data_IF_164007839976
#
_entry.id   IF_164007839976
#
_cell.length_a   1.000
_cell.length_b   1.000
_cell.length_c   1.000
_cell.angle_alpha   90.00
_cell.angle_beta   90.00
_cell.angle_gamma   90.00
#
_symmetry.space_group_name_H-M   'P 1'
#
loop_
_entity.id
_entity.type
_entity.pdbx_description
1 polymer ?
#
# COMPACT_ATOMS: atom_id res chain seq x y z
N UNK A 1 9.62 -4.83 33.06
CA UNK A 1 8.52 -4.66 32.76
C UNK A 1 8.09 -5.84 31.83
N UNK A 2 7.85 -7.26 32.45
CA UNK A 2 7.99 -8.47 32.04
C UNK A 2 6.59 -9.07 32.47
N UNK A 3 5.70 -8.93 31.41
CA UNK A 3 4.13 -9.49 31.00
C UNK A 3 4.87 -10.28 29.95
N UNK A 4 3.73 -11.83 29.65
CA UNK A 4 4.25 -12.87 28.97
C UNK A 4 3.65 -12.38 27.98
N UNK A 5 4.24 -11.83 26.79
CA UNK A 5 3.87 -11.87 25.67
C UNK A 5 3.57 -12.97 25.07
N UNK A 6 1.77 -12.97 24.40
CA UNK A 6 1.83 -14.35 23.99
C UNK A 6 2.74 -15.04 22.99
N UNK A 7 2.82 -16.15 22.70
CA UNK A 7 3.71 -16.71 21.68
C UNK A 7 3.21 -15.86 20.37
N UNK A 8 4.18 -15.29 19.58
CA UNK A 8 3.83 -14.75 18.13
C UNK A 8 4.13 -15.65 17.22
N UNK A 9 3.55 -16.14 16.33
CA UNK A 9 3.73 -16.88 15.12
C UNK A 9 4.89 -16.47 15.11
N UNK A 10 5.62 -17.35 14.38
CA UNK A 10 6.82 -17.29 13.36
C UNK A 10 6.28 -16.68 11.84
N UNK A 11 6.25 -15.73 11.52
CA UNK A 11 5.96 -15.38 10.35
C UNK A 11 7.11 -15.36 9.48
N UNK A 12 7.15 -15.83 8.05
CA UNK A 12 8.25 -15.31 7.29
C UNK A 12 8.23 -14.04 6.41
N UNK A 13 8.47 -13.47 7.38
CA UNK A 13 8.72 -11.61 6.64
C UNK A 13 9.77 -11.41 6.83
N UNK A 14 10.22 -10.95 5.25
CA UNK A 14 11.54 -10.10 5.38
C UNK A 14 11.26 -8.68 5.42
N UNK A 15 12.12 -8.32 5.86
CA UNK A 15 12.27 -6.66 5.72
C UNK A 15 12.59 -6.22 4.14
N UNK A 16 11.96 -5.15 4.20
CA UNK A 16 12.08 -4.92 2.78
C UNK A 16 13.32 -4.20 2.55
N UNK A 17 14.26 -3.89 1.56
CA UNK A 17 14.87 -2.84 1.74
C UNK A 17 14.76 -1.38 1.88
N UNK A 18 15.93 -0.76 2.40
CA UNK A 18 15.24 1.18 2.41
C UNK A 18 15.77 0.85 0.73
N UNK A 19 16.53 0.49 -0.28
CA UNK A 19 16.70 1.06 -1.29
C UNK A 19 15.36 1.12 -1.99
N UNK A 20 14.18 0.19 -1.69
CA UNK A 20 13.32 0.32 -2.50
C UNK A 20 12.24 1.19 -2.72
N UNK A 21 12.67 2.15 -1.24
CA UNK A 21 11.98 3.29 -1.16
C UNK A 21 12.33 4.34 -2.11
N UNK A 22 11.33 4.92 -3.34
CA UNK A 22 11.56 6.25 -3.99
C UNK A 22 10.99 6.95 -3.56
N UNK A 23 10.92 8.24 -3.10
CA UNK A 23 10.27 9.86 -2.95
C UNK A 23 10.66 10.33 -4.05
N UNK A 24 9.48 11.08 -3.99
CA UNK A 24 8.97 11.97 -5.34
C UNK A 24 9.08 11.66 -6.78
N UNK A 25 8.63 10.43 -6.30
CA UNK A 25 8.30 9.72 -7.67
C UNK A 25 7.43 10.59 -9.00
N UNK A 26 7.46 11.56 -10.03
CA UNK A 26 6.79 12.12 -10.59
C UNK A 26 7.78 12.26 -12.08
N UNK A 27 6.46 12.23 -13.09
CA UNK A 27 5.26 12.71 -13.06
C UNK A 27 4.48 11.13 -12.72
N UNK A 28 3.26 11.76 -11.80
CA UNK A 28 2.24 10.47 -11.44
C UNK A 28 1.42 10.19 -12.78
N UNK A 29 1.28 11.33 -13.39
CA UNK A 29 0.18 10.79 -14.73
C UNK A 29 0.75 9.63 -15.51
N UNK A 30 -0.37 8.80 -15.93
CA UNK A 30 0.17 7.70 -17.25
C UNK A 30 0.82 6.67 -16.68
N UNK A 31 1.30 6.76 -14.85
CA UNK A 31 1.74 5.27 -14.37
C UNK A 31 0.58 4.46 -13.65
N UNK A 32 1.30 3.22 -14.17
CA UNK A 32 0.44 2.36 -13.35
C UNK A 32 1.25 1.77 -12.14
N UNK A 33 0.10 1.69 -10.55
CA UNK A 33 0.41 1.16 -9.87
C UNK A 33 -0.11 -0.46 -9.34
N UNK A 34 0.44 -0.98 -8.18
CA UNK A 34 0.38 -1.88 -7.25
C UNK A 34 0.31 -1.79 -6.28
N UNK A 35 -1.35 -2.01 -5.35
CA UNK A 35 -1.29 -1.59 -3.98
C UNK A 35 -1.58 -3.46 -3.52
N UNK A 36 -1.22 -3.77 -1.96
CA UNK A 36 -1.26 -4.77 -1.63
C UNK A 36 -1.65 -4.61 -0.42
N UNK A 37 -2.49 -5.06 0.20
CA UNK A 37 -2.48 -4.82 1.64
C UNK A 37 -3.99 -5.80 2.14
N UNK A 38 -4.12 -5.48 3.49
CA UNK A 38 -4.58 -6.75 4.40
C UNK A 38 -6.40 -5.96 4.54
N UNK A 39 -7.50 -6.17 3.72
CA UNK A 39 -8.89 -5.77 4.25
C UNK A 39 -9.29 -6.06 5.28
N UNK A 40 -9.61 -4.75 6.54
CA UNK A 40 -10.29 -5.80 7.15
C UNK A 40 -11.88 -6.45 7.13
N UNK A 41 -12.29 -5.56 6.15
CA UNK A 41 -13.58 -6.73 5.27
C UNK A 41 -13.35 -7.85 5.36
N UNK A 42 -12.00 -8.70 5.10
CA UNK A 42 -11.89 -9.94 4.52
C UNK A 42 -11.16 -10.89 5.95
N UNK A 43 -11.28 -10.04 6.58
CA UNK A 43 -10.38 -10.36 8.00
C UNK A 43 -11.76 -11.79 8.75
N UNK A 44 -11.26 -12.93 9.14
CA UNK A 44 -12.07 -13.92 9.62
C UNK A 44 -11.77 -14.15 11.14
N UNK A 45 -12.95 -13.45 11.91
CA UNK A 45 -11.97 -13.86 13.74
C UNK A 45 -13.13 -14.66 13.91
N UNK A 46 -11.67 -16.22 14.29
CA UNK A 46 -12.38 -17.63 14.81
C UNK A 46 -12.53 -17.37 15.92
N UNK A 47 -14.49 -17.83 16.20
CA UNK A 47 -15.02 -18.01 17.53
C UNK A 47 -14.24 -18.98 18.81
N UNK A 48 -13.74 -19.88 17.78
CA UNK A 48 -13.47 -20.94 18.84
C UNK A 48 -11.80 -21.19 19.38
N UNK A 49 -10.93 -20.05 18.69
CA UNK A 49 -9.53 -19.99 18.75
C UNK A 49 -9.17 -18.84 18.71
N UNK A 50 -8.08 -17.98 19.81
CA UNK A 50 -7.92 -16.84 19.77
C UNK A 50 -6.85 -16.07 18.56
N UNK A 51 -6.75 -16.37 17.18
CA UNK A 51 -6.68 -16.18 15.79
C UNK A 51 -7.44 -15.35 14.61
N UNK A 52 -7.46 -14.87 14.22
CA UNK A 52 -7.44 -13.76 12.92
C UNK A 52 -7.14 -14.12 11.54
N UNK A 53 -7.96 -15.14 11.12
CA UNK A 53 -7.67 -15.46 9.69
C UNK A 53 -7.35 -13.99 8.75
N UNK A 54 -6.12 -13.66 8.28
CA UNK A 54 -6.24 -12.85 7.35
C UNK A 54 -5.60 -12.82 5.47
N UNK A 55 -5.91 -12.39 4.64
CA UNK A 55 -5.00 -12.61 3.50
C UNK A 55 -4.97 -11.46 2.90
N UNK A 56 -4.12 -11.30 1.91
CA UNK A 56 -3.57 -10.01 1.22
C UNK A 56 -4.24 -10.10 0.05
N UNK A 57 -4.95 -8.91 -0.19
CA UNK A 57 -5.62 -8.49 -1.41
C UNK A 57 -4.90 -7.62 -2.54
N UNK A 58 -4.07 -7.43 -3.62
CA UNK A 58 -3.40 -6.99 -4.39
C UNK A 58 -4.41 -6.24 -5.99
N UNK A 59 -4.45 -4.79 -5.85
CA UNK A 59 -4.80 -3.93 -6.54
C UNK A 59 -4.09 -3.48 -7.75
N UNK A 60 -4.04 -4.01 -8.89
CA UNK A 60 -3.82 -2.55 -9.86
C UNK A 60 -4.32 -1.94 -10.54
N UNK A 61 -4.13 -0.88 -10.50
CA UNK A 61 -4.53 0.46 -11.23
C UNK A 61 -3.62 1.57 -11.48
N UNK A 62 -4.33 2.56 -12.49
CA UNK A 62 -3.81 3.77 -12.84
C UNK A 62 -3.98 4.42 -12.30
N UNK A 63 -2.87 5.60 -12.05
CA UNK A 63 -2.97 7.41 -11.84
C UNK A 63 -4.23 7.49 -11.55
N UNK A 64 -4.90 8.57 -10.69
CA UNK A 64 -6.09 9.65 -11.59
C UNK A 64 -5.61 10.36 -11.94
N UNK A 65 -6.20 11.14 -12.78
CA UNK A 65 -6.20 12.29 -13.87
C UNK A 65 -5.67 13.40 -13.12
N UNK A 66 -4.73 14.10 -13.57
CA UNK A 66 -4.56 15.66 -12.91
C UNK A 66 -5.47 16.49 -12.25
N UNK A 67 -6.78 16.53 -12.59
CA UNK A 67 -7.77 17.53 -12.50
C UNK A 67 -8.83 16.76 -11.00
N UNK A 68 -8.55 15.28 -10.79
CA UNK A 68 -8.65 14.96 -9.52
C UNK A 68 -8.05 15.44 -8.13
N UNK A 69 -6.71 15.76 -8.45
CA UNK A 69 -5.44 16.37 -7.51
C UNK A 69 -6.55 17.61 -6.92
N UNK A 70 -6.63 18.61 -8.11
CA UNK A 70 -7.20 19.75 -7.62
C UNK A 70 -8.35 19.74 -7.23
N UNK A 71 -9.48 18.56 -7.54
CA UNK A 71 -10.93 18.45 -7.13
C UNK A 71 -10.95 17.98 -5.50
N UNK A 72 -9.78 16.96 -5.29
CA UNK A 72 -9.43 16.87 -4.07
C UNK A 72 -9.23 17.47 -3.26
N UNK A 73 -8.43 18.89 -3.59
CA UNK A 73 -7.24 19.78 -2.69
C UNK A 73 -6.35 18.98 -2.22
N UNK A 74 -5.60 18.20 -3.03
CA UNK A 74 -4.46 16.92 -2.64
C UNK A 74 -3.17 17.55 -3.97
N UNK A 75 -2.20 17.89 -3.50
CA UNK A 75 -1.38 18.49 -4.13
C UNK A 75 0.08 17.03 -4.93
N UNK A 76 -0.15 16.72 -5.88
CA UNK A 76 0.43 15.81 -6.62
C UNK A 76 2.14 15.76 -5.72
N UNK A 77 2.86 16.44 -5.61
CA UNK A 77 4.20 16.25 -5.00
C UNK A 77 4.35 16.08 -3.59
N UNK A 78 3.22 15.37 -2.87
CA UNK A 78 2.72 14.86 -1.69
C UNK A 78 2.13 13.83 -1.91
N UNK A 79 0.80 13.20 -2.69
CA UNK A 79 0.61 12.45 -2.59
C UNK A 79 0.07 11.65 -3.92
N UNK A 80 -0.46 10.16 -3.67
CA UNK A 80 -0.73 9.84 -4.93
C UNK A 80 -2.25 9.54 -5.21
N UNK A 81 -2.92 9.57 -6.05
CA UNK A 81 -4.07 9.28 -5.97
C UNK A 81 -4.21 8.07 -7.04
N UNK A 82 -4.60 6.97 -6.84
CA UNK A 82 -5.17 5.67 -7.48
C UNK A 82 -6.23 5.87 -7.60
N UNK A 83 -7.04 5.42 -8.94
CA UNK A 83 -8.20 5.00 -9.19
C UNK A 83 -8.37 3.55 -8.61
N UNK A 84 -9.82 3.74 -7.67
CA UNK A 84 -10.29 2.37 -7.00
C UNK A 84 -11.33 1.34 -8.05
N UNK A 85 -10.39 0.72 -9.25
CA UNK A 85 -10.49 0.01 -10.21
C UNK A 85 -11.20 -1.76 -9.38
N UNK A 86 -12.82 -1.48 -8.55
CA UNK A 86 -12.83 -3.22 -8.01
C UNK A 86 -12.94 -4.39 -9.26
N UNK A 87 -12.76 -3.67 -10.50
CA UNK A 87 -12.58 -4.85 -11.07
C UNK A 87 -11.59 -5.50 -11.35
N UNK A 88 -10.46 -4.87 -11.31
CA UNK A 88 -8.81 -4.81 -11.52
C UNK A 88 -7.98 -5.59 -10.69
N UNK A 89 -8.70 -6.41 -9.94
CA UNK A 89 -7.57 -6.96 -8.73
C UNK A 89 -7.48 -8.85 -8.78
N UNK A 90 -6.49 -9.07 -8.01
CA UNK A 90 -5.81 -10.35 -7.91
C UNK A 90 -5.83 -10.62 -6.77
N UNK A 91 -6.20 -12.08 -6.57
CA UNK A 91 -5.77 -12.83 -5.33
C UNK A 91 -4.52 -12.75 -5.58
N UNK A 92 -3.99 -12.56 -4.55
CA UNK A 92 -2.75 -12.76 -4.30
C UNK A 92 -1.88 -14.65 -4.47
N UNK A 93 -2.69 -15.32 -3.69
CA UNK A 93 -2.38 -16.37 -3.06
C UNK A 93 -3.01 -17.28 -4.21
N UNK A 94 -3.66 -17.36 -5.57
CA UNK A 94 -3.89 -17.45 -6.56
C UNK A 94 -3.74 -17.60 -7.67
N UNK A 95 -3.28 -16.27 -7.89
CA UNK A 95 -3.21 -15.68 -8.99
C UNK A 95 -4.26 -15.43 -9.66
N UNK A 96 -5.81 -15.23 -8.85
CA UNK A 96 -6.46 -15.59 -10.01
C UNK A 96 -7.49 -14.35 -10.09
N UNK A 97 -8.14 -13.49 -11.28
CA UNK A 97 -8.45 -12.35 -10.95
C UNK A 97 -10.12 -12.06 -10.05
N UNK A 98 -10.18 -11.30 -9.64
CA UNK A 98 -10.86 -11.24 -8.42
C UNK A 98 -11.44 -9.66 -8.50
N UNK A 99 -12.80 -9.78 -7.65
CA UNK A 99 -12.70 -8.52 -7.37
C UNK A 99 -12.51 -7.67 -5.99
N UNK A 100 -12.17 -6.78 -6.44
CA UNK A 100 -11.61 -6.25 -5.24
C UNK A 100 -12.47 -5.54 -3.68
N UNK A 101 -12.08 -6.21 -2.67
CA UNK A 101 -12.99 -6.16 -1.53
C UNK A 101 -12.95 -4.96 -1.10
N UNK A 102 -13.77 -4.38 -0.62
CA UNK A 102 -14.09 -2.83 0.15
C UNK A 102 -12.73 -2.39 1.10
N UNK A 103 -11.83 -1.71 1.10
CA UNK A 103 -10.29 -1.60 1.10
C UNK A 103 -10.33 -0.68 2.48
N UNK A 104 -11.47 -1.28 3.00
CA UNK A 104 -11.02 -0.43 4.98
C UNK A 104 -10.09 -1.63 5.93
N UNK A 105 -8.85 -0.25 6.33
CA UNK A 105 -8.10 -1.47 6.97
C UNK A 105 -6.82 -1.48 5.91
N UNK A 106 -7.04 -1.11 5.04
CA UNK A 106 -5.42 -1.05 3.99
C UNK A 106 -4.49 0.12 4.03
N UNK A 107 -5.19 0.91 5.08
CA UNK A 107 -3.92 1.86 5.38
C UNK A 107 -2.58 1.55 6.12
N UNK A 108 -1.51 2.10 5.56
CA UNK A 108 -0.15 1.27 5.34
C UNK A 108 0.00 0.61 4.37
N UNK A 109 -0.58 0.39 3.24
CA UNK A 109 -0.17 -0.72 2.36
C UNK A 109 0.73 0.34 1.53
N UNK A 110 1.46 -0.22 1.34
CA UNK A 110 2.38 -0.33 0.18
C UNK A 110 1.95 0.38 -1.42
N UNK A 111 2.31 1.35 -1.80
CA UNK A 111 2.02 1.87 -3.22
C UNK A 111 3.50 1.11 -4.42
N UNK A 112 3.18 1.00 -5.11
CA UNK A 112 4.22 0.64 -5.67
C UNK A 112 4.12 0.29 -7.54
N UNK A 113 5.20 1.25 -7.74
CA UNK A 113 4.88 1.28 -9.23
C UNK A 113 5.10 -0.08 -10.16
N UNK A 114 4.35 0.06 -10.93
CA UNK A 114 4.15 -1.67 -12.07
C UNK A 114 5.20 -0.77 -13.05
N UNK A 115 6.39 -1.63 -13.56
CA UNK A 115 7.36 -0.93 -14.71
C UNK A 115 7.26 -2.28 -15.48
N UNK A 116 6.89 -2.20 -16.73
CA UNK A 116 7.20 -2.74 -18.03
C UNK A 116 7.56 -1.91 -18.77
N UNK A 117 8.88 -2.23 -19.63
CA UNK A 117 9.53 -1.94 -20.62
C UNK A 117 11.00 -1.95 -20.66
N UNK A 118 12.00 -3.10 -20.89
CA UNK A 118 13.11 -3.42 -20.33
C UNK A 118 13.83 -2.96 -19.45
N UNK A 119 14.47 -3.51 -18.28
CA UNK A 119 16.06 -2.90 -17.71
C UNK A 119 16.72 -4.26 -16.91
N UNK A 120 17.61 -4.42 -16.71
CA UNK A 120 18.11 -5.41 -15.72
C UNK A 120 18.34 -5.62 -13.98
N UNK A 121 17.17 -5.01 -13.52
CA UNK A 121 17.27 -4.61 -12.20
C UNK A 121 15.57 -5.23 -11.99
N UNK A 122 15.73 -6.04 -11.01
CA UNK A 122 13.96 -6.59 -10.87
C UNK A 122 13.49 -6.04 -9.46
N UNK A 123 13.99 -4.75 -9.54
CA UNK A 123 13.54 -3.94 -8.48
C UNK A 123 11.91 -3.20 -8.05
N UNK A 124 11.06 -3.44 -7.76
CA UNK A 124 9.89 -2.67 -7.78
C UNK A 124 9.34 -1.59 -6.94
N UNK A 125 9.70 -0.38 -7.16
CA UNK A 125 9.94 0.54 -6.26
C UNK A 125 8.42 0.93 -5.35
N UNK A 126 8.57 1.45 -4.00
CA UNK A 126 7.74 2.34 -3.24
C UNK A 126 7.91 3.39 -3.18
N UNK A 127 6.80 4.17 -3.98
CA UNK A 127 6.26 5.25 -4.11
C UNK A 127 5.75 6.14 -3.07
N UNK A 128 4.91 5.59 -2.75
CA UNK A 128 3.89 5.62 -1.46
C UNK A 128 3.37 4.68 -0.27
N UNK A 129 2.37 5.61 0.36
CA UNK A 129 1.31 4.56 1.48
C UNK A 129 0.60 5.01 1.26
N UNK A 130 -0.46 4.17 1.51
CA UNK A 130 -2.10 4.25 1.13
C UNK A 130 -2.36 4.49 2.71
N UNK A 131 -2.82 5.79 2.28
CA UNK A 131 -3.63 6.88 4.00
C UNK A 131 -5.10 6.45 3.93
N UNK A 132 -5.84 6.46 3.32
CA UNK A 132 -7.56 6.62 3.31
C UNK A 132 -7.89 5.78 1.36
N UNK A 133 -9.00 6.31 1.82
CA UNK A 133 -10.30 5.49 0.31
C UNK A 133 -11.56 6.37 0.63
N UNK A 134 -11.48 7.39 -0.63
CA UNK A 134 -12.77 7.99 -0.78
C UNK A 134 -13.78 7.47 -1.86
N UNK A 135 -14.65 6.56 -1.16
CA UNK A 135 -15.60 5.70 -1.75
C UNK A 135 -16.44 6.43 -3.15
N UNK A 136 -17.12 7.77 -2.52
CA UNK A 136 -17.70 8.71 -3.49
C UNK A 136 -17.05 8.85 -4.51
N UNK A 137 -15.86 8.75 -4.72
CA UNK A 137 -14.98 9.22 -6.07
C UNK A 137 -14.27 8.31 -6.49
N UNK A 138 -14.32 7.12 -5.96
CA UNK A 138 -13.62 5.69 -6.14
C UNK A 138 -11.88 6.08 -6.39
N UNK A 139 -11.48 6.70 -5.30
CA UNK A 139 -9.87 6.75 -4.95
C UNK A 139 -9.46 6.16 -4.19
N UNK A 140 -8.44 5.90 -3.89
CA UNK A 140 -7.33 5.57 -2.66
C UNK A 140 -6.74 6.86 -2.87
N UNK A 141 -6.22 7.53 -1.66
CA UNK A 141 -5.57 8.60 -1.55
C UNK A 141 -3.76 7.59 -0.75
N UNK A 142 -2.57 7.72 -1.36
CA UNK A 142 -1.84 7.66 -0.55
C UNK A 142 -1.08 8.99 -0.30
N UNK A 143 0.24 8.38 0.52
CA UNK A 143 0.92 10.17 0.85
C UNK A 143 2.53 9.42 0.35
N UNK A 144 3.16 10.33 -0.40
CA UNK A 144 4.82 10.21 -0.99
C UNK A 144 5.54 9.63 0.27
N UNK A 145 6.05 8.36 -0.33
CA UNK A 145 7.38 7.50 0.94
C UNK A 145 8.22 8.28 1.81
N UNK A 146 8.29 9.97 0.78
CA UNK A 146 9.50 10.77 1.90
C UNK A 146 9.05 11.31 3.08
N UNK A 147 7.63 10.73 3.14
CA UNK A 147 6.94 11.87 4.68
C UNK A 147 7.57 10.24 5.54
N UNK A 148 7.56 8.89 5.06
CA UNK A 148 8.00 7.90 5.93
C UNK A 148 9.59 7.72 6.10
N UNK A 149 10.57 8.36 4.85
CA UNK A 149 12.10 8.41 5.03
C UNK A 149 11.84 9.38 6.34
N UNK A 150 11.62 10.65 6.24
CA UNK A 150 11.44 11.02 7.31
C UNK A 150 11.35 11.05 8.61
N UNK A 151 10.08 10.29 8.79
CA UNK A 151 10.25 9.98 10.15
C UNK A 151 10.91 8.66 10.63
N UNK A 152 11.53 7.84 10.28
CA UNK A 152 12.70 6.78 10.13
C UNK A 152 13.57 7.67 10.64
N UNK A 153 14.48 8.55 9.91
CA UNK A 153 15.82 9.16 10.26
C UNK A 153 15.61 10.12 11.62
N UNK A 154 14.20 11.01 12.02
CA UNK A 154 13.36 11.32 12.99
C UNK A 154 13.38 10.58 13.99
N UNK A 155 13.28 9.13 14.33
CA UNK A 155 13.42 8.17 14.92
C UNK A 155 14.82 7.52 15.34
N UNK A 156 15.44 7.57 14.70
CA UNK A 156 17.24 7.02 14.33
C UNK A 156 17.49 8.20 15.35
N UNK A 157 17.87 9.90 14.88
CA UNK A 157 18.25 10.35 15.51
C UNK A 157 18.04 10.99 16.71
N UNK A 158 16.80 10.31 17.57
CA UNK A 158 16.76 10.12 18.87
C UNK A 158 17.55 9.40 19.69
N UNK A 159 17.62 8.37 19.02
CA UNK A 159 19.03 7.07 19.74
C UNK A 159 20.20 7.62 19.80
N UNK A 160 20.44 8.60 19.80
CA UNK A 160 22.11 9.07 20.19
C UNK A 160 22.08 10.09 21.43
#
# INVERSE_FOLDING_TARGET
MDGPFPPYQEVDKFAMDISYLKPRYVPREGSQYLMIGYPSTKSKVSRTAPFVSVAPYALTTDSAEPEEYRKHALPEETHILLKLDVKNAFDTQSGRHMHFPKPQGMSGAPVIVSYDDNEESRVFPVVGVAIEHRATARIIVATDVRFVLEAIDVATAGEE
#
